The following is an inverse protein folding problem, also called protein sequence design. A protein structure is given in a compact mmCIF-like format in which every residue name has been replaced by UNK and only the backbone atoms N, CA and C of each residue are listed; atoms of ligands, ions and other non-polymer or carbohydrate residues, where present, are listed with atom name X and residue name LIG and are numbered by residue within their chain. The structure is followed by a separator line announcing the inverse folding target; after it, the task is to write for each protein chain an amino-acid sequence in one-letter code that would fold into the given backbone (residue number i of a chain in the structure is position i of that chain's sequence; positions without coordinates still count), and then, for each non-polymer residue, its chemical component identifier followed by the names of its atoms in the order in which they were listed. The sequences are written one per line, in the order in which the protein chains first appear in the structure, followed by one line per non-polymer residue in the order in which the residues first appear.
data_IF_361779172993
#
_entry.id   IF_361779172993
#
_cell.length_a   1.000
_cell.length_b   1.000
_cell.length_c   1.000
_cell.angle_alpha   90.00
_cell.angle_beta   90.00
_cell.angle_gamma   90.00
#
_symmetry.space_group_name_H-M   'P 1'
#
loop_
_entity.id
_entity.type
_entity.pdbx_description
1 polymer ?
#
# COMPACT_ATOMS: atom_id res chain seq x y z
N UNK A 1 -8.96 6.20 -7.43
CA UNK A 1 -8.69 6.09 -5.68
C UNK A 1 -9.14 7.72 -4.78
N UNK A 2 -9.91 7.90 -4.69
CA UNK A 2 -9.80 9.41 -4.40
C UNK A 2 -9.52 9.92 -2.89
N UNK A 3 -9.36 8.82 -1.82
CA UNK A 3 -9.15 8.69 -0.40
C UNK A 3 -9.51 7.32 0.47
N UNK A 4 -8.34 7.13 1.33
CA UNK A 4 -8.75 5.63 2.18
C UNK A 4 -7.98 5.19 1.91
N UNK A 5 -7.51 3.78 2.62
CA UNK A 5 -7.15 2.58 2.91
C UNK A 5 -7.36 1.21 1.92
N UNK A 6 -6.93 0.69 1.49
CA UNK A 6 -7.34 -0.87 0.78
C UNK A 6 -6.09 -1.48 1.08
N UNK A 7 -6.06 -2.61 1.72
CA UNK A 7 -5.51 -4.33 2.24
C UNK A 7 -5.69 -5.27 1.66
N UNK A 8 -5.16 -5.85 0.72
CA UNK A 8 -4.69 -7.05 -0.14
C UNK A 8 -3.61 -7.75 0.48
N UNK A 9 -4.77 -8.96 0.70
CA UNK A 9 -3.62 -10.29 1.14
C UNK A 9 -3.31 -11.51 0.24
N UNK A 10 -3.49 -11.01 -0.96
CA UNK A 10 -3.09 -12.15 -1.93
C UNK A 10 -2.56 -11.19 -3.27
N UNK A 11 -2.31 -11.63 -4.43
CA UNK A 11 -1.35 -10.88 -5.13
C UNK A 11 -2.06 -10.30 -5.91
N UNK A 12 -1.99 -8.90 -5.92
CA UNK A 12 -2.65 -8.01 -6.77
C UNK A 12 -2.93 -8.14 -8.62
N UNK A 13 -3.36 -7.77 -8.77
CA UNK A 13 -3.52 -7.79 -10.47
C UNK A 13 -2.76 -6.69 -11.14
N UNK A 14 -2.65 -6.41 -12.64
CA UNK A 14 -2.16 -5.37 -13.02
C UNK A 14 -2.23 -4.15 -12.72
N UNK A 15 -1.13 -2.86 -12.40
CA UNK A 15 -1.55 -1.80 -12.36
C UNK A 15 -2.38 -0.99 -11.48
N UNK A 16 -2.17 -1.64 -10.22
CA UNK A 16 -3.00 -1.37 -8.87
C UNK A 16 -2.67 0.31 -8.69
N UNK A 17 -3.64 0.85 -8.18
CA UNK A 17 -3.74 2.35 -7.92
C UNK A 17 -3.92 3.00 -9.45
N UNK A 18 -3.53 2.48 -10.70
CA UNK A 18 -3.69 3.65 -12.11
C UNK A 18 -5.20 4.61 -11.51
N UNK A 19 -4.41 5.64 -12.06
CA UNK A 19 -5.53 6.83 -11.70
C UNK A 19 -5.92 7.38 -10.25
N UNK A 20 -5.21 7.19 -9.74
CA UNK A 20 -5.44 7.49 -8.30
C UNK A 20 -5.26 8.78 -7.61
N UNK A 21 -6.00 9.66 -7.16
CA UNK A 21 -5.44 10.64 -6.94
C UNK A 21 -5.19 10.87 -5.21
N UNK A 22 -5.34 10.04 -4.33
CA UNK A 22 -4.93 9.62 -2.99
C UNK A 22 -4.96 8.59 -2.37
N UNK A 23 -4.61 8.46 -1.29
CA UNK A 23 -5.02 6.74 -0.09
C UNK A 23 -3.71 6.04 -0.20
N UNK A 24 -4.08 4.94 0.47
CA UNK A 24 -3.20 4.24 0.96
C UNK A 24 -3.33 2.40 0.24
N UNK A 25 -2.54 1.49 -0.64
CA UNK A 25 -2.98 0.31 -0.77
C UNK A 25 -1.59 -0.39 -0.46
N UNK A 26 -1.85 -1.07 0.20
CA UNK A 26 -1.27 -2.31 1.41
C UNK A 26 -1.18 -3.50 0.61
N UNK A 27 -0.33 -4.01 -0.24
CA UNK A 27 -0.36 -4.78 -1.16
C UNK A 27 0.51 -6.23 -0.28
N UNK A 28 -0.25 -6.86 0.63
CA UNK A 28 0.66 -8.03 1.13
C UNK A 28 1.23 -9.07 0.33
N UNK A 29 0.62 -9.76 -0.70
CA UNK A 29 1.12 -10.50 -1.77
C UNK A 29 1.80 -10.09 -2.61
N UNK A 30 2.12 -8.80 -2.71
CA UNK A 30 2.66 -8.19 -3.84
C UNK A 30 1.79 -7.75 -5.19
N UNK A 31 1.98 -7.46 -6.43
CA UNK A 31 1.10 -6.86 -7.34
C UNK A 31 2.32 -7.70 -8.94
N UNK A 32 1.26 -8.03 -9.34
CA UNK A 32 1.87 -8.99 -10.86
C UNK A 32 2.64 -7.48 -12.02
N UNK A 33 1.86 -6.15 -11.75
CA UNK A 33 2.78 -5.30 -12.43
C UNK A 33 2.35 -4.21 -11.87
N UNK A 34 3.56 -3.06 -10.82
CA UNK A 34 3.04 -1.54 -10.75
C UNK A 34 3.05 -0.49 -12.47
N UNK A 35 2.57 0.18 -11.97
CA UNK A 35 2.39 1.33 -13.34
C UNK A 35 3.57 2.24 -13.09
N UNK A 36 3.82 2.62 -14.65
CA UNK A 36 5.06 3.06 -14.63
C UNK A 36 5.21 4.38 -13.75
N UNK A 37 3.64 5.14 -13.40
CA UNK A 37 4.09 6.64 -12.75
C UNK A 37 3.64 6.42 -11.81
N UNK A 38 4.09 5.32 -10.69
CA UNK A 38 4.49 5.50 -9.33
C UNK A 38 5.64 5.21 -8.83
N UNK A 39 6.39 6.18 -8.56
CA UNK A 39 7.94 6.23 -7.93
C UNK A 39 8.37 5.60 -7.01
N UNK A 40 9.39 4.62 -6.70
CA UNK A 40 10.01 3.71 -5.93
C UNK A 40 10.84 4.68 -4.82
N UNK A 41 10.17 5.18 -3.39
CA UNK A 41 10.41 5.50 -2.97
C UNK A 41 11.98 4.71 -1.55
N UNK A 42 11.61 3.71 -2.15
CA UNK A 42 12.73 2.77 -1.49
C UNK A 42 11.62 1.63 0.08
N UNK A 43 12.83 1.02 0.87
CA UNK A 43 12.25 0.33 2.16
C UNK A 43 12.51 1.88 3.09
N UNK A 44 10.83 1.62 3.95
CA UNK A 44 10.76 2.43 4.70
C UNK A 44 10.26 1.84 6.41
N UNK A 45 10.54 2.54 7.21
CA UNK A 45 9.95 2.00 8.61
C UNK A 45 9.51 3.07 9.08
N UNK A 46 7.79 3.14 8.69
CA UNK A 46 6.94 4.30 8.91
C UNK A 46 6.07 3.58 10.50
N UNK A 47 5.63 4.57 11.14
CA UNK A 47 5.32 4.71 12.28
C UNK A 47 3.47 3.61 12.12
N UNK A 48 2.85 4.91 10.93
CA UNK A 48 1.57 3.90 10.63
C UNK A 48 1.79 2.89 10.20
N UNK A 49 2.60 2.08 9.83
CA UNK A 49 2.48 0.43 9.09
C UNK A 49 1.78 -0.01 10.48
N UNK A 50 2.51 0.54 11.63
CA UNK A 50 2.67 -0.21 13.08
C UNK A 50 1.27 -0.09 13.73
N UNK A 51 1.00 1.25 13.22
CA UNK A 51 -0.82 2.02 13.80
C UNK A 51 -1.57 0.99 13.18
N UNK A 52 -1.49 0.43 11.86
CA UNK A 52 -2.63 0.18 10.88
C UNK A 52 -2.71 -1.20 11.22
N UNK A 53 -0.88 -1.75 11.42
CA UNK A 53 -1.25 -3.42 11.28
C UNK A 53 -1.55 -3.69 13.05
N UNK A 54 -1.97 -2.86 14.29
CA UNK A 54 -2.53 -2.86 15.55
C UNK A 54 -4.26 -2.96 15.19
N UNK A 55 -4.17 -1.56 14.09
CA UNK A 55 -6.31 -1.38 14.20
C UNK A 55 -6.63 -2.46 13.14
N UNK A 56 -5.95 -3.03 12.22
CA UNK A 56 -6.65 -4.04 11.54
C UNK A 56 -6.67 -5.66 12.19
N UNK A 57 -6.08 -5.59 13.50
CA UNK A 57 -5.95 -6.61 14.25
C UNK A 57 -7.21 -6.84 15.11
N UNK A 58 -7.58 -5.63 15.56
CA UNK A 58 -8.87 -5.44 16.67
C UNK A 58 -10.04 -5.65 15.70
N UNK A 59 -11.02 -5.32 16.17
CA UNK A 59 -12.77 -6.01 15.52
C UNK A 59 -12.98 -4.69 14.70
N UNK A 60 -13.56 -4.67 13.21
CA UNK A 60 -14.21 -5.93 12.85
C UNK A 60 -13.29 -6.71 11.81
N UNK A 61 -12.25 -6.43 12.12
CA UNK A 61 -11.30 -7.58 10.97
C UNK A 61 -11.21 -8.77 11.95
N UNK A 62 -10.28 -8.33 13.42
CA UNK A 62 -10.24 -9.59 13.88
C UNK A 62 -8.49 -10.53 13.63
N UNK A 63 -8.17 -9.76 12.51
CA UNK A 63 -6.38 -10.09 11.64
C UNK A 63 -6.10 -9.05 10.52
N UNK A 64 -4.65 -8.74 11.35
CA UNK A 64 -3.91 -8.20 10.44
C UNK A 64 -3.02 -9.17 9.55
N UNK A 65 -3.16 -8.79 7.95
CA UNK A 65 -2.25 -9.24 7.06
C UNK A 65 -1.17 -8.49 6.76
N UNK A 66 -0.66 -7.23 7.98
CA UNK A 66 0.25 -6.57 8.33
C UNK A 66 1.11 -7.23 9.13
N UNK A 67 2.75 -7.07 9.86
CA UNK A 67 3.06 -7.31 10.74
C UNK A 67 3.59 -5.96 11.72
N UNK A 68 2.85 -4.89 10.63
CA UNK A 68 3.95 -3.38 11.16
C UNK A 68 4.74 -3.36 10.72
N UNK A 69 6.14 -4.09 9.47
CA UNK A 69 7.70 -3.83 9.97
C UNK A 69 7.81 -2.94 8.64
N UNK A 70 9.13 -2.75 8.50
CA UNK A 70 9.11 -1.69 7.34
C UNK A 70 8.82 -2.94 5.97
N UNK A 71 8.32 -1.83 4.63
CA UNK A 71 7.94 -2.39 3.76
C UNK A 71 8.57 -0.99 2.78
N UNK A 72 8.53 -1.43 1.03
CA UNK A 72 9.01 -1.03 -0.09
C UNK A 72 7.64 0.29 -0.06
N UNK A 73 8.05 1.35 -0.08
CA UNK A 73 6.40 2.28 -0.49
C UNK A 73 6.79 2.70 -2.00
N UNK A 74 6.03 2.94 -2.54
CA UNK A 74 6.12 3.38 -4.11
C UNK A 74 4.92 5.03 -4.06
N UNK A 75 5.49 6.15 -4.17
CA UNK A 75 4.37 7.39 -4.72
C UNK A 75 3.74 7.81 -6.07
N UNK A 76 2.63 8.02 -5.93
CA UNK A 76 1.97 8.14 -7.03
C UNK A 76 0.35 8.45 -6.92
N UNK A 77 -0.50 8.42 -8.07
CA UNK A 77 -0.17 8.26 -9.19
C UNK A 77 0.51 9.65 -9.90
N UNK A 78 1.52 9.98 -10.32
CA UNK A 78 2.06 11.04 -11.00
C UNK A 78 1.34 11.40 -12.13
N UNK A 79 0.72 10.43 -12.65
CA UNK A 79 0.00 10.91 -13.73
C UNK A 79 -1.46 11.98 -13.73
N UNK A 80 -1.53 11.80 -11.82
CA UNK A 80 -2.78 12.70 -11.55
C UNK A 80 -2.44 13.46 -10.41
N UNK A 81 -2.20 13.23 -9.38
CA UNK A 81 -1.81 14.30 -8.07
C UNK A 81 -0.27 13.74 -7.50
N UNK A 82 -0.42 12.78 -7.73
CA UNK A 82 1.00 12.28 -6.90
C UNK A 82 0.79 11.98 -5.15
N UNK A 83 -0.40 11.80 -4.79
CA UNK A 83 -0.59 11.53 -3.44
C UNK A 83 -1.04 10.49 -2.77
N UNK A 84 -1.15 9.78 -3.30
CA UNK A 84 -1.23 8.26 -2.83
C UNK A 84 0.06 7.42 -2.75
N UNK A 85 -0.23 6.09 -2.49
CA UNK A 85 0.93 5.20 -2.10
C UNK A 85 0.61 4.13 -2.46
N UNK A 86 1.82 3.11 -2.05
CA UNK A 86 1.78 1.38 -2.48
C UNK A 86 2.83 1.04 -1.40
N UNK A 87 2.23 0.12 -0.63
CA UNK A 87 3.38 -0.67 -0.02
C UNK A 87 3.59 -2.03 -0.66
N UNK A 88 4.47 -2.38 -0.57
CA UNK A 88 5.15 -3.59 -1.00
C UNK A 88 5.85 -4.64 0.15
N UNK A 89 6.37 -5.96 0.17
CA UNK A 89 6.55 -6.65 1.29
C UNK A 89 7.77 -6.17 0.87
N UNK A 90 8.93 -6.11 1.81
CA UNK A 90 10.65 -6.39 1.23
C UNK A 90 11.14 -8.38 1.12
N UNK A 91 11.59 -8.46 0.19
CA UNK A 91 11.62 -9.30 -0.45
C UNK A 91 12.32 -10.81 1.02
#
# INVERSE_FOLDING_TARGET
MIAGTLVVGGKAGRLPGMLMKRGTLLLAGGAEAIGPTFLDNGPVDLIVLRLMARAFAAPPFGASLLDGGPMRRLGGDTAVLGLGEIFLPLG
#
